data_IF_346959746666
#
_entry.id   IF_346959746666
#
_cell.length_a   1.000
_cell.length_b   1.000
_cell.length_c   1.000
_cell.angle_alpha   90.00
_cell.angle_beta   90.00
_cell.angle_gamma   90.00
#
_symmetry.space_group_name_H-M   'P 1'
#
loop_
_entity.id
_entity.type
_entity.pdbx_description
1 polymer ?
#
# COMPACT_ATOMS: atom_id res chain seq x y z
N UNK A 1 48.22 -55.79 -17.85
CA UNK A 1 47.77 -56.86 -16.65
C UNK A 1 46.95 -56.17 -15.44
N UNK A 2 45.95 -56.57 -15.22
CA UNK A 2 44.89 -55.94 -14.54
C UNK A 2 44.15 -54.40 -15.03
N UNK A 3 42.60 -54.95 -14.96
CA UNK A 3 41.65 -55.24 -14.64
C UNK A 3 41.06 -54.77 -13.72
N UNK A 4 40.41 -53.99 -12.98
CA UNK A 4 39.28 -53.53 -12.18
C UNK A 4 38.95 -52.55 -12.04
N UNK A 5 37.32 -52.82 -13.18
CA UNK A 5 36.08 -53.06 -12.30
C UNK A 5 35.47 -51.77 -12.16
N UNK A 6 34.45 -51.13 -13.25
CA UNK A 6 32.79 -50.94 -13.37
C UNK A 6 32.48 -50.68 -11.59
N UNK A 7 31.91 -49.62 -11.63
CA UNK A 7 30.86 -49.39 -9.53
C UNK A 7 30.01 -48.56 -10.36
N UNK A 8 28.78 -49.07 -10.72
CA UNK A 8 27.58 -48.62 -11.46
C UNK A 8 26.67 -47.70 -10.36
N UNK A 9 26.88 -46.71 -9.85
CA UNK A 9 25.43 -46.38 -8.52
C UNK A 9 24.40 -45.54 -9.25
N UNK A 10 23.34 -46.84 -8.98
CA UNK A 10 21.98 -46.15 -9.10
C UNK A 10 21.07 -45.45 -8.26
N UNK A 11 21.37 -43.83 -8.50
CA UNK A 11 20.52 -43.53 -7.33
C UNK A 11 18.79 -43.27 -7.85
N UNK A 12 18.05 -44.27 -7.20
CA UNK A 12 16.51 -44.35 -7.30
C UNK A 12 16.27 -42.75 -5.94
N UNK A 13 15.06 -41.84 -6.72
CA UNK A 13 13.95 -41.83 -5.76
C UNK A 13 14.54 -40.49 -4.43
N UNK A 14 14.55 -39.08 -5.19
CA UNK A 14 13.02 -38.59 -4.51
C UNK A 14 12.76 -37.58 -5.21
N UNK A 15 11.45 -37.47 -6.10
CA UNK A 15 10.60 -36.20 -6.81
C UNK A 15 10.22 -35.17 -5.22
N UNK A 16 11.01 -34.43 -5.08
CA UNK A 16 10.75 -33.20 -4.00
C UNK A 16 9.66 -32.41 -4.58
N UNK A 17 8.59 -32.70 -4.25
CA UNK A 17 7.38 -32.05 -4.72
C UNK A 17 7.69 -30.67 -3.92
N UNK A 18 7.71 -29.57 -4.39
CA UNK A 18 7.81 -28.30 -4.49
C UNK A 18 7.07 -27.86 -3.30
N UNK A 19 7.20 -27.77 -2.02
CA UNK A 19 6.06 -27.03 -1.22
C UNK A 19 6.14 -25.80 -1.43
N UNK A 20 4.93 -25.52 -1.76
CA UNK A 20 4.09 -24.19 -2.04
C UNK A 20 5.29 -23.18 -0.31
N UNK A 21 5.62 -22.12 -1.48
CA UNK A 21 6.21 -21.02 -0.14
C UNK A 21 4.70 -20.49 0.58
N UNK A 22 5.05 -21.54 1.78
CA UNK A 22 4.34 -20.14 3.08
C UNK A 22 4.90 -19.40 2.78
N UNK A 23 3.87 -18.03 1.94
CA UNK A 23 4.21 -16.60 1.91
C UNK A 23 3.65 -16.27 3.42
N UNK A 24 4.76 -15.93 4.32
CA UNK A 24 4.74 -15.31 5.07
C UNK A 24 3.60 -13.84 5.33
N UNK A 25 2.84 -13.93 6.04
CA UNK A 25 2.13 -12.73 6.15
C UNK A 25 3.14 -11.66 6.29
N UNK A 26 3.13 -10.96 5.25
CA UNK A 26 3.70 -9.94 5.06
C UNK A 26 3.56 -8.58 6.82
N UNK A 27 4.85 -9.01 7.75
CA UNK A 27 4.56 -8.02 8.63
C UNK A 27 4.14 -7.24 8.49
N UNK A 28 3.92 -5.68 9.34
CA UNK A 28 4.34 -4.52 9.49
C UNK A 28 5.61 -3.94 9.32
N UNK A 29 5.90 -3.06 8.68
CA UNK A 29 7.57 -2.28 8.07
C UNK A 29 7.65 -1.58 8.29
N UNK A 30 8.44 -0.55 9.28
CA UNK A 30 8.64 0.54 9.32
C UNK A 30 9.99 0.71 8.68
N UNK A 31 10.89 2.24 8.36
CA UNK A 31 11.56 2.91 7.92
C UNK A 31 12.28 3.99 8.92
N UNK A 32 12.74 4.04 9.75
CA UNK A 32 13.92 3.22 10.08
C UNK A 32 13.02 2.09 11.20
N UNK A 33 13.25 0.79 11.05
CA UNK A 33 12.75 -0.17 12.31
C UNK A 33 12.89 0.25 13.45
N UNK A 34 11.87 -0.33 14.01
CA UNK A 34 11.67 -0.12 15.74
C UNK A 34 10.63 1.18 16.04
N UNK A 35 9.85 2.02 15.32
CA UNK A 35 9.43 2.86 15.57
C UNK A 35 8.27 2.47 16.35
N UNK A 36 7.97 3.64 17.24
CA UNK A 36 6.92 3.49 18.30
C UNK A 36 5.71 4.02 17.40
N UNK A 37 5.30 3.20 16.30
CA UNK A 37 4.32 3.45 15.46
C UNK A 37 3.92 2.17 14.90
N UNK A 38 2.48 1.98 14.99
CA UNK A 38 1.43 0.60 14.16
C UNK A 38 0.86 1.24 13.38
N UNK A 39 0.89 1.27 11.91
CA UNK A 39 0.28 1.25 10.60
C UNK A 39 -0.88 0.32 10.12
N UNK A 40 -1.78 0.15 10.37
CA UNK A 40 -2.91 -0.25 9.67
C UNK A 40 -4.40 0.42 8.95
N UNK A 41 -4.82 -1.10 8.26
CA UNK A 41 -6.01 -0.39 7.26
C UNK A 41 -7.23 -1.25 8.09
N UNK A 42 -8.30 -0.59 8.52
CA UNK A 42 -9.39 -1.10 8.86
C UNK A 42 -10.22 -0.70 8.17
N UNK A 43 -11.53 -1.26 8.62
CA UNK A 43 -13.01 -0.36 7.40
C UNK A 43 -14.30 -1.46 8.14
N UNK A 44 -15.33 -0.97 8.07
CA UNK A 44 -16.35 -1.78 7.87
C UNK A 44 -16.68 -2.60 6.86
N UNK A 45 -16.66 -2.60 5.52
CA UNK A 45 -16.99 -3.45 4.62
C UNK A 45 -15.20 -3.49 3.88
N UNK A 46 -15.19 -4.92 3.51
CA UNK A 46 -14.10 -5.20 2.75
C UNK A 46 -14.75 -5.78 1.70
N UNK A 47 -16.15 -6.08 1.07
CA UNK A 47 -16.70 -6.38 0.00
C UNK A 47 -17.18 -5.40 -0.56
N UNK A 48 -17.24 -5.41 -1.93
CA UNK A 48 -17.28 -4.00 -3.15
C UNK A 48 -17.83 -4.56 -4.34
N UNK A 49 -18.65 -3.75 -4.75
CA UNK A 49 -19.47 -4.54 -6.19
C UNK A 49 -18.02 -4.10 -7.40
N UNK A 50 -18.04 -4.61 -8.41
CA UNK A 50 -17.31 -4.08 -9.52
C UNK A 50 -18.12 -3.17 -10.10
N UNK A 51 -18.14 -1.88 -10.11
CA UNK A 51 -18.31 -0.78 -10.93
C UNK A 51 -17.33 -0.29 -12.16
N UNK A 52 -17.66 -0.25 -13.35
CA UNK A 52 -17.21 -0.01 -14.14
C UNK A 52 -17.52 1.45 -14.77
N UNK A 53 -18.54 1.89 -14.50
CA UNK A 53 -19.28 3.59 -14.52
C UNK A 53 -19.84 2.97 -16.15
N UNK A 54 -20.26 2.13 -16.58
CA UNK A 54 -21.27 1.94 -17.41
C UNK A 54 -19.52 1.13 -18.64
N UNK A 55 -18.54 1.09 -18.69
CA UNK A 55 -17.98 0.91 -19.50
C UNK A 55 -17.65 -0.72 -19.40
N UNK A 56 -17.21 -1.20 -21.08
CA UNK A 56 -16.29 -2.73 -20.51
C UNK A 56 -15.38 -2.77 -19.79
N UNK A 57 -15.12 -4.08 -19.50
CA UNK A 57 -13.83 -4.36 -18.93
C UNK A 57 -12.38 -3.62 -19.73
N UNK A 58 -12.55 -3.93 -20.76
CA UNK A 58 -11.12 -3.64 -21.91
C UNK A 58 -11.29 -2.49 -22.21
N UNK A 59 -12.46 -1.52 -22.04
CA UNK A 59 -12.65 -0.40 -22.48
C UNK A 59 -12.12 0.76 -21.20
N UNK A 60 -12.61 0.18 -19.76
CA UNK A 60 -11.90 0.71 -18.65
C UNK A 60 -10.71 0.35 -18.66
N UNK A 61 -9.90 -0.55 -18.78
CA UNK A 61 -8.85 -0.85 -18.70
C UNK A 61 -7.79 0.09 -19.92
N UNK A 62 -8.39 0.41 -21.03
CA UNK A 62 -7.61 1.10 -21.80
C UNK A 62 -8.00 2.71 -21.22
N UNK A 63 -8.82 2.94 -20.81
CA UNK A 63 -8.81 4.39 -20.12
C UNK A 63 -7.64 4.57 -18.89
N UNK A 64 -7.88 3.36 -17.95
CA UNK A 64 -6.77 3.68 -16.85
C UNK A 64 -5.55 3.75 -17.48
N UNK A 65 -4.99 2.82 -18.29
CA UNK A 65 -3.99 2.66 -18.92
C UNK A 65 -3.64 3.93 -20.02
N UNK A 66 -4.05 4.90 -20.46
CA UNK A 66 -4.55 6.02 -21.21
C UNK A 66 -3.92 7.45 -20.27
N UNK A 67 -4.72 7.32 -18.96
CA UNK A 67 -4.39 8.16 -18.37
C UNK A 67 -3.26 8.61 -17.59
N UNK A 68 -3.06 7.09 -17.19
CA UNK A 68 -1.31 7.15 -16.83
C UNK A 68 0.03 7.50 -17.75
N UNK A 69 -0.73 7.58 -18.76
CA UNK A 69 0.24 8.08 -19.80
C UNK A 69 -0.24 9.47 -20.28
N UNK A 70 -0.87 10.51 -19.33
CA UNK A 70 -1.35 12.11 -19.52
C UNK A 70 -2.26 11.56 -20.60
N UNK A 71 -2.44 10.74 -21.19
CA UNK A 71 -3.94 10.79 -22.08
C UNK A 71 -5.23 10.38 -22.14
N UNK A 72 -6.10 12.19 -21.84
CA UNK A 72 -7.23 11.86 -21.41
C UNK A 72 -7.80 11.42 -20.10
N UNK A 73 -8.81 11.57 -19.26
CA UNK A 73 -9.51 11.74 -18.12
C UNK A 73 -9.15 10.10 -17.22
N UNK A 74 -8.82 10.00 -16.36
CA UNK A 74 -8.71 9.15 -15.27
C UNK A 74 -10.12 8.59 -15.19
N UNK A 75 -10.83 7.18 -15.31
CA UNK A 75 -11.60 7.00 -14.90
C UNK A 75 -12.13 7.35 -13.48
N UNK A 76 -13.40 7.38 -12.74
CA UNK A 76 -12.80 7.37 -11.42
C UNK A 76 -12.73 6.42 -10.23
N UNK A 77 -11.87 6.36 -9.50
CA UNK A 77 -11.35 5.05 -8.51
C UNK A 77 -12.18 4.82 -7.93
N UNK A 78 -12.12 3.40 -7.43
CA UNK A 78 -13.36 2.78 -6.81
C UNK A 78 -13.38 3.50 -5.54
N UNK A 79 -14.49 3.93 -4.63
CA UNK A 79 -14.92 4.18 -3.55
C UNK A 79 -15.05 2.93 -3.23
N UNK A 80 -14.35 3.42 -1.71
CA UNK A 80 -14.24 2.27 -0.57
C UNK A 80 -14.36 3.27 0.79
N UNK A 81 -14.59 2.49 1.87
CA UNK A 81 -14.93 3.08 3.24
C UNK A 81 -13.82 2.20 4.30
N UNK A 82 -12.93 2.84 3.89
CA UNK A 82 -11.42 1.93 5.07
C UNK A 82 -10.82 3.44 5.62
N UNK A 83 -10.38 3.09 6.86
CA UNK A 83 -9.70 4.06 7.48
C UNK A 83 -7.78 3.22 7.71
N UNK A 84 -7.41 4.44 7.39
CA UNK A 84 -5.83 4.10 7.68
C UNK A 84 -5.32 4.71 9.42
N UNK A 85 -5.34 3.76 10.09
CA UNK A 85 -5.04 4.01 11.61
C UNK A 85 -4.07 3.71 11.72
N UNK A 86 -2.96 5.19 11.90
CA UNK A 86 -1.74 5.16 13.03
C UNK A 86 -1.32 5.31 14.72
N UNK A 87 -1.34 4.67 15.24
CA UNK A 87 -1.65 4.36 16.94
C UNK A 87 0.11 4.15 17.17
N UNK A 88 -0.14 5.04 18.12
CA UNK A 88 0.99 5.48 19.09
C UNK A 88 1.14 4.05 19.70
N UNK A 89 2.40 3.01 19.78
CA UNK A 89 2.50 2.19 20.83
C UNK A 89 3.60 2.32 22.15
N UNK A 90 4.08 3.77 21.68
CA UNK A 90 4.84 4.07 23.17
C UNK A 90 4.23 4.70 24.31
N UNK A 91 4.73 5.34 25.23
CA UNK A 91 4.45 5.28 26.68
C UNK A 91 4.32 7.22 26.62
N UNK A 92 4.91 8.32 25.44
CA UNK A 92 4.84 9.49 25.73
C UNK A 92 4.32 9.78 23.89
N UNK A 93 3.53 11.33 24.46
CA UNK A 93 3.49 11.46 23.10
C UNK A 93 4.15 11.79 22.09
N UNK A 94 3.48 11.18 20.99
CA UNK A 94 4.63 12.00 19.59
C UNK A 94 3.62 12.97 19.34
N UNK A 95 4.68 13.21 17.67
CA UNK A 95 3.98 14.31 17.04
C UNK A 95 4.07 13.35 15.28
N UNK A 96 3.37 13.88 15.02
CA UNK A 96 3.53 13.28 13.61
C UNK A 96 2.59 13.94 12.38
N UNK A 97 3.11 14.43 11.24
CA UNK A 97 2.68 14.92 10.65
C UNK A 97 1.29 14.48 9.32
N UNK A 98 0.14 14.55 9.98
CA UNK A 98 -0.84 14.49 9.45
C UNK A 98 -1.58 15.19 8.12
N UNK A 99 -1.07 16.08 7.36
CA UNK A 99 -1.29 16.88 6.30
C UNK A 99 -0.28 18.00 5.88
N UNK A 100 -0.11 17.74 4.88
CA UNK A 100 1.11 18.79 3.56
C UNK A 100 1.73 18.12 2.74
N UNK A 101 2.07 18.73 2.10
CA UNK A 101 2.95 17.98 0.86
C UNK A 101 3.91 16.46 0.88
N UNK A 102 4.75 16.98 2.36
CA UNK A 102 5.57 15.88 2.57
C UNK A 102 5.17 14.25 3.44
N UNK A 103 3.84 14.51 3.37
CA UNK A 103 2.73 13.65 3.66
C UNK A 103 2.10 12.59 2.54
N UNK A 104 2.75 11.66 2.61
CA UNK A 104 2.75 10.47 1.23
C UNK A 104 1.79 9.39 1.59
N UNK A 105 0.58 9.27 0.77
CA UNK A 105 -0.16 7.50 1.35
C UNK A 105 0.68 7.27 0.18
N UNK A 106 0.72 5.72 -0.44
CA UNK A 106 0.84 5.03 -1.28
C UNK A 106 0.25 3.84 -1.07
N UNK A 107 -0.47 3.36 -2.27
CA UNK A 107 -1.58 1.85 -2.07
C UNK A 107 -1.09 1.26 -3.12
N UNK A 108 -0.87 -0.34 -2.72
CA UNK A 108 -0.38 -0.62 -3.60
C UNK A 108 -1.62 -1.91 -3.83
N UNK A 109 -2.55 -1.79 -4.65
CA UNK A 109 -3.26 -2.81 -5.02
C UNK A 109 -2.80 -4.48 -6.05
N UNK A 110 -3.28 -5.47 -5.53
CA UNK A 110 -3.04 -6.99 -6.20
C UNK A 110 -3.74 -7.81 -6.00
N UNK A 111 -4.13 -8.48 -7.23
CA UNK A 111 -5.19 -9.08 -7.31
C UNK A 111 -5.33 -9.18 -9.27
N UNK A 112 -6.52 -10.33 -9.31
CA UNK A 112 -5.89 -10.41 -11.32
C UNK A 112 -6.23 -9.11 -11.92
N UNK A 113 -7.43 -8.30 -11.69
CA UNK A 113 -8.00 -7.21 -12.63
C UNK A 113 -7.12 -5.99 -11.76
N UNK A 114 -5.78 -5.91 -10.89
CA UNK A 114 -5.38 -4.72 -10.17
C UNK A 114 -4.71 -4.28 -11.64
N UNK A 115 -5.20 -2.66 -11.33
CA UNK A 115 -4.20 -1.77 -12.03
C UNK A 115 -4.43 -0.63 -11.28
N UNK A 116 -2.60 0.65 -11.40
CA UNK A 116 -2.48 1.37 -11.13
C UNK A 116 -2.39 2.75 -12.28
N UNK A 117 -2.86 3.77 -12.15
CA UNK A 117 -2.72 4.99 -12.98
C UNK A 117 -1.98 6.29 -12.00
N UNK A 118 -1.08 6.70 -12.81
CA UNK A 118 -0.15 8.33 -11.96
C UNK A 118 -0.32 9.36 -13.33
N UNK A 119 -1.72 9.57 -13.09
CA UNK A 119 -2.77 10.67 -14.23
C UNK A 119 -1.64 12.15 -13.18
N UNK A 120 -1.86 12.83 -14.80
CA UNK A 120 -1.49 14.14 -14.73
C UNK A 120 -2.27 15.29 -14.48
N UNK A 121 -3.12 15.31 -13.27
CA UNK A 121 -3.46 16.35 -12.58
C UNK A 121 -3.22 17.54 -12.54
N UNK A 122 -3.67 18.38 -12.66
CA UNK A 122 -3.44 19.97 -12.73
C UNK A 122 -3.26 20.13 -11.34
N UNK A 123 -2.08 20.55 -11.01
CA UNK A 123 -2.01 21.01 -9.47
C UNK A 123 -1.45 22.63 -8.97
N UNK A 124 -1.77 22.62 -8.38
CA UNK A 124 -1.61 24.28 -7.58
C UNK A 124 -0.10 23.94 -7.22
N UNK A 125 0.52 25.29 -7.96
CA UNK A 125 2.09 25.25 -7.18
C UNK A 125 2.51 25.94 -5.86
N UNK A 126 1.55 26.25 -5.18
CA UNK A 126 2.13 26.28 -3.66
C UNK A 126 2.23 25.31 -2.67
N UNK A 127 3.38 25.21 -2.04
CA UNK A 127 4.01 24.30 -1.47
C UNK A 127 2.86 24.42 -0.08
N UNK A 128 2.03 23.03 0.40
CA UNK A 128 2.00 23.23 1.42
C UNK A 128 2.53 22.34 2.43
N UNK A 129 2.28 23.22 3.91
CA UNK A 129 3.22 22.74 4.79
C UNK A 129 2.88 21.75 5.94
N UNK A 130 3.55 20.66 6.32
CA UNK A 130 3.47 20.03 6.91
C UNK A 130 2.61 20.54 8.36
N UNK A 131 1.70 19.92 8.95
CA UNK A 131 0.84 20.11 10.00
C UNK A 131 0.84 18.70 10.89
N UNK A 132 1.91 18.59 12.30
CA UNK A 132 2.37 18.46 13.08
C UNK A 132 1.14 18.12 14.32
N UNK A 133 0.36 17.02 14.32
CA UNK A 133 -0.88 16.48 15.34
C UNK A 133 0.09 15.49 16.71
N UNK A 134 -0.02 15.92 17.59
CA UNK A 134 0.18 15.38 18.64
C UNK A 134 -0.78 13.97 18.82
N UNK A 135 -0.15 12.69 18.98
CA UNK A 135 -0.78 11.46 19.00
C UNK A 135 -0.16 10.67 21.09
N UNK A 136 -1.03 11.00 21.33
CA UNK A 136 -0.72 10.35 22.89
C UNK A 136 -0.81 8.95 22.84
N UNK A 137 -0.38 8.57 23.98
CA UNK A 137 0.12 7.08 24.46
C UNK A 137 -1.10 6.31 24.06
N UNK A 138 -1.04 5.39 23.07
CA UNK A 138 -1.78 4.25 22.80
C UNK A 138 -3.25 5.05 22.32
N UNK A 139 -3.35 6.23 21.67
CA UNK A 139 -4.45 6.77 20.63
C UNK A 139 -3.77 6.36 19.28
N UNK A 140 -4.86 6.58 18.21
CA UNK A 140 -4.72 6.04 17.12
C UNK A 140 -5.39 7.79 16.29
N UNK A 141 -4.09 8.12 15.39
CA UNK A 141 -4.77 9.21 14.19
C UNK A 141 -5.25 8.37 12.92
N UNK A 142 -6.30 8.74 12.25
CA UNK A 142 -7.42 8.09 11.28
C UNK A 142 -7.09 8.85 10.36
N UNK A 143 -6.97 8.23 9.00
CA UNK A 143 -6.91 8.91 8.14
C UNK A 143 -7.89 8.17 6.64
N UNK A 144 -9.32 9.12 6.74
CA UNK A 144 -10.21 8.72 5.90
C UNK A 144 -9.58 8.28 4.49
N UNK A 145 -10.00 6.66 4.06
CA UNK A 145 -9.88 6.62 2.95
C UNK A 145 -11.29 5.93 2.03
N UNK A 146 -11.68 7.02 1.57
CA UNK A 146 -12.89 6.88 0.53
C UNK A 146 -12.98 6.54 -0.66
N UNK A 147 -11.98 6.65 -0.90
CA UNK A 147 -11.31 6.03 -2.86
C UNK A 147 -10.23 5.14 -2.79
N UNK A 148 -9.82 4.78 -3.62
CA UNK A 148 -8.77 4.01 -3.82
C UNK A 148 -7.69 5.22 -4.75
N UNK A 149 -7.70 6.33 -4.08
CA UNK A 149 -6.85 7.19 -4.88
C UNK A 149 -6.10 7.37 -3.07
N UNK A 150 -4.45 7.73 -4.09
CA UNK A 150 -3.72 8.28 -2.81
C UNK A 150 -2.35 9.15 -3.82
N UNK A 151 -1.60 9.30 -3.16
CA UNK A 151 0.07 10.02 -3.77
C UNK A 151 -0.20 11.49 -3.09
N UNK A 152 0.66 12.18 -4.21
CA UNK A 152 0.84 13.43 -3.64
C UNK A 152 -0.35 13.92 -3.23
N UNK A 153 -0.68 14.97 -2.26
CA UNK A 153 -2.02 15.46 -2.28
C UNK A 153 -3.28 14.14 -2.43
N UNK A 154 -3.23 12.89 -1.94
CA UNK A 154 -4.28 12.24 -2.28
C UNK A 154 -4.85 11.95 -3.75
N UNK A 155 -4.35 12.73 -5.22
CA UNK A 155 -4.59 12.60 -6.21
C UNK A 155 -3.43 12.08 -7.63
N UNK A 156 -2.55 11.83 -6.58
CA UNK A 156 -1.81 11.76 -7.98
C UNK A 156 -1.44 9.83 -8.15
N UNK A 157 -1.95 9.17 -7.60
CA UNK A 157 -2.16 7.55 -7.60
C UNK A 157 -3.40 6.98 -7.56
N UNK A 158 -4.05 6.55 -8.59
CA UNK A 158 -5.23 5.50 -8.91
C UNK A 158 -4.86 4.20 -8.50
N UNK A 159 -5.70 3.89 -7.99
CA UNK A 159 -5.70 2.19 -7.75
C UNK A 159 -7.23 1.63 -8.55
N UNK A 160 -7.30 0.79 -9.05
CA UNK A 160 -8.03 0.30 -9.57
C UNK A 160 -8.44 -1.34 -10.03
N UNK A 161 -9.88 -2.10 -9.42
CA UNK A 161 -10.29 -2.88 -10.00
C UNK A 161 -11.06 -3.42 -11.24
N UNK A 162 -10.14 -4.25 -12.35
CA UNK A 162 -11.07 -4.50 -13.68
C UNK A 162 -11.85 -5.66 -13.50
N UNK A 163 -12.15 -6.41 -12.76
CA UNK A 163 -12.63 -8.04 -12.62
C UNK A 163 -13.14 -8.11 -11.13
N UNK A 164 -14.18 -8.76 -11.00
CA UNK A 164 -14.13 -9.46 -9.44
C UNK A 164 -13.13 -10.45 -9.04
N UNK A 165 -12.87 -10.69 -7.85
CA UNK A 165 -12.33 -11.63 -7.39
C UNK A 165 -11.90 -10.95 -6.03
N UNK A 166 -10.88 -11.41 -5.46
CA UNK A 166 -10.22 -11.28 -4.39
C UNK A 166 -8.88 -10.53 -4.80
N UNK A 167 -8.76 -9.73 -4.00
CA UNK A 167 -7.42 -8.26 -3.92
C UNK A 167 -6.76 -8.32 -2.34
N UNK A 168 -5.36 -7.78 -2.95
CA UNK A 168 -4.93 -7.58 -1.19
C UNK A 168 -4.68 -5.59 -1.60
N UNK A 169 -4.72 -5.58 -0.65
CA UNK A 169 -3.90 -3.81 -0.30
C UNK A 169 -3.09 -3.71 1.04
N UNK A 170 -2.41 -3.26 0.63
CA UNK A 170 -0.82 -2.99 1.14
C UNK A 170 -1.03 -1.30 1.48
N UNK A 171 -0.80 -0.67 2.39
CA UNK A 171 -0.47 0.88 2.31
C UNK A 171 0.53 1.58 3.02
N UNK A 172 1.13 2.73 2.56
CA UNK A 172 2.72 2.59 2.72
C UNK A 172 2.60 4.40 3.02
N UNK A 173 2.50 4.82 4.54
CA UNK A 173 2.51 6.28 4.75
C UNK A 173 3.93 6.79 4.84
N UNK A 174 4.61 7.92 4.33
CA UNK A 174 5.28 8.53 4.70
C UNK A 174 5.30 9.43 5.37
N UNK A 175 5.77 9.86 6.36
CA UNK A 175 5.12 11.25 7.43
C UNK A 175 6.36 11.84 7.78
N UNK A 176 5.92 12.73 8.82
CA UNK A 176 7.23 13.03 9.51
C UNK A 176 7.27 12.65 11.17
N UNK A 177 8.30 12.59 12.00
CA UNK A 177 8.25 11.48 13.55
C UNK A 177 9.10 13.07 14.35
N UNK A 178 8.44 13.44 15.32
CA UNK A 178 8.86 13.82 16.73
C UNK A 178 8.24 13.15 17.71
N UNK A 179 9.81 12.99 18.82
CA UNK A 179 10.91 13.38 18.63
C UNK A 179 11.55 12.59 17.31
N UNK A 180 12.92 13.08 16.93
CA UNK A 180 13.35 12.29 15.46
C UNK A 180 13.70 11.15 15.75
N UNK A 181 13.26 9.99 15.55
CA UNK A 181 13.36 8.57 15.62
C UNK A 181 14.71 8.26 15.54
N UNK A 182 15.75 7.25 16.09
CA UNK A 182 17.06 6.74 15.66
C UNK A 182 17.32 6.65 14.19
N UNK A 183 18.28 6.82 13.29
CA UNK A 183 18.15 6.31 11.74
C UNK A 183 17.11 7.02 11.02
N UNK A 184 16.17 7.71 11.55
CA UNK A 184 15.96 8.60 10.48
C UNK A 184 16.36 9.68 10.18
N UNK A 185 16.08 10.32 8.55
CA UNK A 185 16.74 11.55 7.83
C UNK A 185 15.85 12.45 8.61
N UNK A 186 16.96 13.54 9.76
CA UNK A 186 16.08 14.88 10.39
C UNK A 186 15.87 15.91 9.12
N UNK A 187 15.02 16.46 8.93
CA UNK A 187 14.28 17.03 8.24
C UNK A 187 14.76 18.66 8.90
N UNK A 188 15.83 19.29 9.49
CA UNK A 188 15.70 20.00 10.08
C UNK A 188 14.75 21.33 10.69
N UNK A 189 13.66 20.92 10.85
CA UNK A 189 12.44 21.17 11.55
C UNK A 189 11.84 20.49 12.75
N UNK A 190 12.84 19.40 13.31
CA UNK A 190 13.00 18.87 14.38
C UNK A 190 11.92 16.98 13.99
N UNK A 191 12.05 16.79 12.90
CA UNK A 191 10.98 15.96 12.72
C UNK A 191 12.11 14.89 11.71
N UNK A 192 11.68 13.49 11.76
CA UNK A 192 12.43 12.48 11.51
C UNK A 192 11.68 12.09 10.17
N UNK A 193 12.13 12.13 8.74
CA UNK A 193 11.19 11.76 7.84
C UNK A 193 11.08 9.53 8.28
N UNK A 194 10.12 9.32 8.44
CA UNK A 194 9.58 7.92 8.33
C UNK A 194 8.55 7.37 7.19
N UNK A 195 8.87 6.13 7.22
CA UNK A 195 8.45 5.43 6.32
C UNK A 195 7.17 4.12 7.22
N UNK A 196 5.43 4.10 7.00
CA UNK A 196 5.41 2.98 7.59
C UNK A 196 4.83 2.22 6.84
N UNK A 197 4.63 0.42 6.95
CA UNK A 197 3.83 0.00 5.89
C UNK A 197 3.14 -1.07 6.77
N UNK A 198 1.89 -1.08 6.05
CA UNK A 198 0.51 -2.08 6.99
C UNK A 198 0.70 -3.15 6.29
N UNK A 199 0.41 -4.47 7.02
CA UNK A 199 0.15 -6.10 6.48
C UNK A 199 -0.67 -5.52 5.26
N UNK A 200 -0.92 -6.61 4.36
CA UNK A 200 -1.97 -6.39 3.68
C UNK A 200 -3.49 -7.54 4.23
N UNK A 201 -4.47 -6.22 3.76
CA UNK A 201 -5.73 -6.97 4.05
C UNK A 201 -6.19 -7.13 2.42
N UNK A 202 -7.36 -8.35 3.01
CA UNK A 202 -8.24 -9.06 1.67
C UNK A 202 -9.11 -8.15 1.42
N UNK A 203 -9.79 -7.79 0.22
CA UNK A 203 -10.86 -7.13 -0.48
C UNK A 203 -11.32 -8.08 -1.14
N UNK A 204 -12.49 -8.50 -1.40
CA UNK A 204 -13.12 -8.63 -2.50
C UNK A 204 -14.60 -7.92 -3.20
N UNK A 205 -14.00 -8.21 -4.33
CA UNK A 205 -14.92 -7.61 -5.52
C UNK A 205 -15.84 -8.41 -5.99
N UNK A 206 -17.19 -8.36 -5.84
CA UNK A 206 -18.08 -8.67 -7.01
C UNK A 206 -18.97 -8.14 -7.73
N UNK A 207 -19.40 -9.24 -9.07
CA UNK A 207 -20.00 -8.55 -10.18
C UNK A 207 -21.55 -7.64 -9.51
N UNK A 208 -21.65 -6.70 -10.40
CA UNK A 208 -22.85 -6.28 -9.88
C UNK A 208 -24.40 -7.08 -10.62
N UNK A 209 -24.66 -7.64 -9.25
CA UNK A 209 -25.98 -8.35 -9.37
C UNK A 209 -27.00 -7.30 -9.85
#
# INVERSE_FOLDING_TARGET
MLVRILLLAVFVGFSGVASADDKKADKPKSDPPGLPLELKITGKTTKYTLDLGGLSADDFKKAVAAAGKGKGRAPAPPVVDLTIELKNTSKDTVQVWSKGDPVVLTLELKGKGAMSAMPLVPMTLEFRLPDGVGVEAGKTLNFPLKSLAAGFRGASQLSYWTEPGEYELVATLKTGLMPIPKGAMDNGDGYGIITLTTPPIKLTVEEKK
#
